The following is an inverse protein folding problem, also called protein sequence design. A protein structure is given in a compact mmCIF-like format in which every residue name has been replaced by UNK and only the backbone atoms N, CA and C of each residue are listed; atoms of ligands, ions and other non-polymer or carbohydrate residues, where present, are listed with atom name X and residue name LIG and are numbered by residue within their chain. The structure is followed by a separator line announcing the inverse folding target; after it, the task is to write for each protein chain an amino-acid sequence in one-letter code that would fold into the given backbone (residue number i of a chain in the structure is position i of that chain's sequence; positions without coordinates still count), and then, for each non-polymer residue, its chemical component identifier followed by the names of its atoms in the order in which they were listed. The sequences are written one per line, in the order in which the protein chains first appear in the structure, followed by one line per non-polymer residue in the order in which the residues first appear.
data_IF_291463209084
#
_entry.id   IF_291463209084
#
_cell.length_a   1.000
_cell.length_b   1.000
_cell.length_c   1.000
_cell.angle_alpha   90.00
_cell.angle_beta   90.00
_cell.angle_gamma   90.00
#
_symmetry.space_group_name_H-M   'P 1'
#
loop_
_entity.id
_entity.type
_entity.pdbx_description
1 polymer ?
#
# COMPACT_ATOMS: atom_id res chain seq x y z
N UNK A 1 -4.82 -19.63 8.73
CA UNK A 1 -3.69 -19.53 9.51
C UNK A 1 -1.92 -19.13 9.39
N UNK A 2 -1.77 -20.17 8.43
CA UNK A 2 -0.37 -20.05 8.02
C UNK A 2 -0.53 -19.18 6.61
N UNK A 3 -1.30 -18.65 6.33
CA UNK A 3 -1.24 -17.74 4.86
C UNK A 3 -1.25 -16.10 5.49
N UNK A 4 -2.17 -16.59 6.56
CA UNK A 4 -2.14 -14.60 6.97
C UNK A 4 -0.89 -14.59 7.64
N UNK A 5 0.28 -15.45 8.41
CA UNK A 5 1.21 -15.31 9.13
C UNK A 5 2.47 -15.05 7.63
N UNK A 6 2.53 -15.49 6.58
CA UNK A 6 3.32 -15.68 5.42
C UNK A 6 2.70 -13.95 4.25
N UNK A 7 1.67 -13.39 4.75
CA UNK A 7 0.98 -12.62 3.93
C UNK A 7 2.21 -11.11 4.59
N UNK A 8 1.41 -11.56 6.16
CA UNK A 8 2.73 -10.53 7.45
C UNK A 8 3.97 -10.46 6.85
N UNK A 9 4.51 -11.38 7.28
CA UNK A 9 5.70 -11.40 6.99
C UNK A 9 6.34 -11.02 5.79
N UNK A 10 5.76 -11.38 4.73
CA UNK A 10 6.05 -10.49 3.08
C UNK A 10 5.47 -9.19 3.15
N UNK A 11 4.34 -8.53 3.42
CA UNK A 11 4.20 -7.16 3.83
C UNK A 11 5.42 -6.55 4.64
N UNK A 12 5.80 -6.78 5.70
CA UNK A 12 6.50 -6.24 6.47
C UNK A 12 7.92 -6.16 5.94
N UNK A 13 8.17 -6.95 5.03
CA UNK A 13 9.53 -7.30 4.02
C UNK A 13 9.34 -6.27 2.92
N UNK A 14 8.10 -5.57 2.60
CA UNK A 14 7.75 -5.32 1.03
C UNK A 14 7.69 -3.84 1.38
N UNK A 15 8.39 -3.16 1.40
CA UNK A 15 8.59 -1.71 1.16
C UNK A 15 7.57 -0.61 0.13
N UNK A 16 7.53 -1.72 -0.79
CA UNK A 16 6.32 -1.25 -1.83
C UNK A 16 5.12 -2.70 -2.35
N UNK A 17 4.07 -2.26 -2.68
CA UNK A 17 3.37 -2.83 -2.92
C UNK A 17 2.61 -2.48 -4.78
N UNK A 18 1.85 -3.21 -5.33
CA UNK A 18 1.10 -3.04 -6.63
C UNK A 18 -0.33 -2.84 -5.96
N UNK A 19 -1.10 -1.42 -6.37
CA UNK A 19 -2.29 -1.48 -6.38
C UNK A 19 -2.74 -0.97 -7.48
N UNK A 20 -3.78 -2.07 -7.97
CA UNK A 20 -5.20 -2.30 -9.06
C UNK A 20 -6.32 -1.45 -8.71
N UNK A 21 -6.99 -0.52 -9.06
CA UNK A 21 -8.23 -0.01 -9.16
C UNK A 21 -9.03 -0.80 -10.67
N UNK A 22 -10.42 -1.29 -10.04
CA UNK A 22 -10.72 -1.24 -11.36
C UNK A 22 -10.41 -0.57 -12.47
N UNK A 23 -10.72 -1.44 -13.57
CA UNK A 23 -10.29 -0.88 -15.21
C UNK A 23 -9.28 0.31 -15.22
N UNK A 24 -7.86 0.52 -14.62
CA UNK A 24 -7.14 1.13 -14.09
C UNK A 24 -6.21 0.47 -14.43
N UNK A 25 -4.78 0.40 -14.64
CA UNK A 25 -3.25 0.20 -14.51
C UNK A 25 -2.97 0.01 -13.24
N UNK A 26 -2.79 -0.94 -13.00
CA UNK A 26 -1.68 -1.12 -11.57
C UNK A 26 -1.00 -0.23 -11.22
N UNK A 27 -0.24 0.24 -9.95
CA UNK A 27 0.96 1.36 -9.83
C UNK A 27 1.27 0.58 -8.68
N UNK A 28 2.91 0.66 -8.42
CA UNK A 28 3.78 0.44 -7.99
C UNK A 28 3.71 1.42 -6.72
N UNK A 29 3.66 1.23 -5.43
CA UNK A 29 3.71 2.08 -4.38
C UNK A 29 4.34 1.53 -3.42
N UNK A 30 5.12 2.79 -2.67
CA UNK A 30 5.55 2.83 -1.85
C UNK A 30 4.70 2.90 -0.24
N UNK A 31 4.54 1.34 0.28
CA UNK A 31 3.44 1.40 1.24
C UNK A 31 4.30 1.26 2.66
N UNK A 32 3.50 1.46 3.68
CA UNK A 32 3.46 0.79 5.38
C UNK A 32 2.73 -0.06 5.71
N UNK A 33 3.10 -1.41 6.26
CA UNK A 33 2.47 -2.00 7.02
C UNK A 33 2.27 -1.78 8.72
N UNK A 34 1.12 -1.57 8.76
CA UNK A 34 0.48 -1.46 10.51
C UNK A 34 -0.36 -1.45 10.72
N UNK A 35 -0.82 -2.01 11.74
CA UNK A 35 -1.86 -2.78 12.60
C UNK A 35 -2.71 -3.48 11.37
N UNK A 36 -2.12 -4.23 10.82
CA UNK A 36 -2.99 -5.45 9.78
C UNK A 36 -3.60 -4.54 8.57
N UNK A 37 -3.01 -3.21 7.98
CA UNK A 37 -3.41 -2.69 7.02
C UNK A 37 -1.90 -2.29 5.99
N UNK A 38 -2.65 -2.55 4.66
CA UNK A 38 -1.30 -1.50 4.18
C UNK A 38 -1.96 0.00 3.93
N UNK A 39 -0.91 0.61 4.41
CA UNK A 39 -1.01 2.43 4.74
C UNK A 39 -0.26 2.94 2.86
N UNK A 40 -0.78 3.44 1.99
CA UNK A 40 -0.29 4.64 1.09
C UNK A 40 -0.80 5.81 1.24
N UNK A 41 0.51 6.61 1.09
CA UNK A 41 0.27 8.12 0.73
C UNK A 41 0.39 8.53 -0.63
N UNK A 42 -0.79 9.00 -0.83
CA UNK A 42 -0.97 9.33 -2.43
C UNK A 42 -1.26 10.91 -3.14
N UNK A 43 -0.33 11.29 -4.11
CA UNK A 43 -0.15 12.69 -4.71
C UNK A 43 1.48 12.95 -4.50
N UNK A 44 1.45 14.03 -5.34
CA UNK A 44 2.95 14.41 -5.81
C UNK A 44 3.52 13.17 -7.42
N UNK A 45 4.89 12.44 -7.03
CA UNK A 45 4.90 11.60 -7.41
C UNK A 45 4.62 9.99 -6.93
N UNK A 46 3.72 9.93 -6.21
CA UNK A 46 2.60 8.39 -6.14
C UNK A 46 1.41 8.73 -6.30
N UNK A 47 1.35 8.55 -7.36
CA UNK A 47 0.00 8.52 -7.73
C UNK A 47 -1.03 7.81 -8.03
N UNK A 48 -2.19 7.01 -7.66
CA UNK A 48 -2.84 6.05 -8.06
C UNK A 48 -4.43 6.33 -8.28
N UNK A 49 -4.40 6.72 -9.83
CA UNK A 49 -6.02 7.22 -10.48
C UNK A 49 -7.08 6.26 -9.90
N UNK A 50 -8.19 6.93 -9.54
CA UNK A 50 -8.93 5.81 -9.51
C UNK A 50 -9.76 5.56 -7.79
N UNK A 51 -7.90 5.84 -7.42
CA UNK A 51 -8.28 5.22 -5.84
C UNK A 51 -9.25 6.62 -4.88
N UNK A 52 -10.30 6.00 -4.36
CA UNK A 52 -11.16 7.27 -3.21
C UNK A 52 -11.72 6.43 -2.20
N UNK A 53 -12.18 7.40 -1.34
CA UNK A 53 -12.67 6.34 -0.34
C UNK A 53 -14.29 5.10 -0.54
N UNK A 54 -13.50 4.18 -0.02
CA UNK A 54 -14.37 3.02 -0.54
C UNK A 54 -14.32 2.26 -1.70
N UNK A 55 -13.07 2.22 -1.77
CA UNK A 55 -12.82 1.99 -3.49
C UNK A 55 -12.11 0.68 -3.15
N UNK A 56 -12.66 -0.22 -3.92
CA UNK A 56 -12.59 -1.87 -4.15
C UNK A 56 -11.00 -1.93 -4.74
N UNK A 57 -10.06 -2.15 -4.39
CA UNK A 57 -9.00 -2.64 -4.84
C UNK A 57 -8.53 -3.66 -4.54
N UNK A 58 -7.49 -4.49 -5.95
CA UNK A 58 -6.19 -5.25 -5.73
C UNK A 58 -5.04 -4.47 -5.20
N UNK A 59 -4.77 -5.46 -4.14
CA UNK A 59 -2.80 -5.59 -3.58
C UNK A 59 -2.52 -6.55 -4.11
N UNK A 60 -1.03 -6.40 -4.99
CA UNK A 60 -0.42 -7.05 -5.51
C UNK A 60 0.78 -7.04 -4.68
N UNK A 61 1.17 -8.24 -4.08
CA UNK A 61 2.61 -8.59 -3.38
C UNK A 61 3.59 -8.80 -4.44
N UNK A 62 4.57 -8.37 -4.56
CA UNK A 62 5.81 -9.24 -5.25
C UNK A 62 7.00 -9.22 -4.31
N UNK A 63 7.93 -10.27 -4.60
CA UNK A 63 8.92 -10.51 -4.16
C UNK A 63 10.17 -9.67 -4.32
N UNK A 64 10.61 -8.61 -3.21
CA UNK A 64 11.58 -7.70 -3.17
C UNK A 64 12.64 -8.09 -4.06
N UNK A 65 13.29 -9.31 -3.52
CA UNK A 65 14.26 -10.08 -4.48
C UNK A 65 14.34 -10.51 -5.52
N UNK A 66 13.48 -11.34 -5.55
CA UNK A 66 12.84 -12.60 -7.09
C UNK A 66 12.49 -11.86 -7.99
N UNK A 67 11.57 -10.57 -7.26
CA UNK A 67 10.42 -9.76 -8.40
C UNK A 67 9.21 -10.39 -8.95
N UNK A 68 9.37 -11.55 -8.00
CA UNK A 68 8.45 -12.91 -8.52
C UNK A 68 7.27 -12.47 -7.69
N UNK A 69 5.60 -13.07 -8.40
CA UNK A 69 4.28 -12.77 -8.23
C UNK A 69 4.37 -13.18 -6.69
N UNK A 70 3.84 -12.75 -5.46
CA UNK A 70 4.06 -13.94 -4.44
C UNK A 70 1.89 -13.92 -4.02
N UNK A 71 1.27 -13.34 -3.95
CA UNK A 71 0.58 -12.79 -4.04
C UNK A 71 -0.97 -12.06 -4.43
N UNK A 72 -2.12 -11.78 -5.11
CA UNK A 72 -2.77 -10.83 -5.35
C UNK A 72 -4.32 -10.67 -4.01
N UNK A 73 -4.40 -10.14 -3.12
CA UNK A 73 -5.37 -9.94 -2.64
C UNK A 73 -6.52 -8.68 -2.45
N UNK A 74 -7.79 -8.60 -2.85
CA UNK A 74 -8.78 -7.62 -1.97
C UNK A 74 -8.42 -6.75 -1.10
N UNK A 75 -8.67 -5.61 -1.25
CA UNK A 75 -8.53 -5.01 -0.16
C UNK A 75 -10.06 -3.80 -0.70
N UNK A 76 -10.42 -2.56 0.65
CA UNK A 76 -10.66 -1.53 0.40
C UNK A 76 -10.50 -0.48 0.83
N UNK A 77 -10.16 0.88 0.28
CA UNK A 77 -9.08 1.96 0.37
C UNK A 77 -10.02 2.70 0.91
N UNK A 78 -9.77 3.04 2.15
CA UNK A 78 -10.19 3.99 3.44
C UNK A 78 -9.16 5.27 3.20
N UNK A 79 -10.19 6.38 3.23
CA UNK A 79 -9.08 7.88 3.25
C UNK A 79 -9.48 8.08 4.80
N UNK A 80 -8.10 8.60 4.98
CA UNK A 80 -7.85 8.54 6.75
C UNK A 80 -6.94 9.52 6.97
N UNK A 81 -7.39 10.38 8.23
CA UNK A 81 -6.18 11.21 9.10
C UNK A 81 -5.08 10.60 9.56
N UNK A 82 -3.95 10.35 9.20
CA UNK A 82 -2.87 9.73 10.00
C UNK A 82 -2.61 10.26 11.14
N UNK A 83 -2.05 10.18 12.26
CA UNK A 83 -1.30 10.39 13.27
C UNK A 83 0.10 10.82 13.21
N UNK A 84 0.74 11.20 13.68
CA UNK A 84 2.57 11.75 13.58
C UNK A 84 3.54 10.47 13.44
N UNK A 85 3.22 9.87 14.23
CA UNK A 85 3.98 8.09 14.12
C UNK A 85 3.62 7.50 12.63
N UNK A 86 3.08 8.10 12.25
CA UNK A 86 2.02 7.45 10.72
C UNK A 86 2.30 8.06 9.82
N UNK A 87 2.32 9.74 10.02
CA UNK A 87 3.01 10.52 8.76
C UNK A 87 4.41 10.32 8.57
N UNK A 88 5.20 9.53 10.20
CA UNK A 88 6.56 9.95 10.17
C UNK A 88 6.94 8.91 9.16
N UNK A 89 6.34 7.34 9.96
CA UNK A 89 6.44 6.30 8.94
C UNK A 89 6.54 6.09 7.51
N UNK A 90 5.42 6.85 7.21
CA UNK A 90 5.20 6.97 5.65
C UNK A 90 6.01 7.68 4.98
N UNK A 91 6.64 8.89 5.46
CA UNK A 91 7.78 9.52 5.06
C UNK A 91 8.83 8.58 4.62
N UNK A 92 9.15 8.06 5.80
CA UNK A 92 10.12 7.01 5.87
C UNK A 92 10.76 5.77 5.14
N UNK A 93 9.08 5.45 4.50
CA UNK A 93 8.92 4.52 4.01
C UNK A 93 8.82 4.84 1.89
N UNK A 94 9.24 6.02 1.85
CA UNK A 94 9.37 6.73 0.55
C UNK A 94 10.43 6.74 0.32
N UNK A 95 11.14 6.71 -0.87
CA UNK A 95 12.46 6.59 -1.48
C UNK A 95 12.79 6.85 -2.41
N UNK A 96 11.72 7.85 -3.00
CA UNK A 96 12.05 8.49 -4.13
C UNK A 96 12.87 10.42 -3.64
N UNK A 97 13.30 10.51 -2.34
CA UNK A 97 13.15 11.87 -2.02
C UNK A 97 11.78 12.26 -1.30
N UNK A 98 11.67 13.92 -0.58
CA UNK A 98 11.00 14.06 0.07
C UNK A 98 9.25 13.59 -0.46
N UNK A 99 8.73 12.78 0.32
CA UNK A 99 7.28 12.54 0.22
C UNK A 99 6.88 13.61 0.26
N UNK A 100 5.65 13.98 -1.00
CA UNK A 100 4.81 14.80 -0.74
C UNK A 100 3.51 13.94 -1.16
N UNK A 101 2.66 14.36 -0.87
CA UNK A 101 0.65 13.61 -0.43
C UNK A 101 -0.15 14.52 -0.50
N UNK A 102 -1.15 14.04 -0.77
CA UNK A 102 -2.28 15.08 -0.61
C UNK A 102 -3.42 14.31 0.40
N UNK A 103 -3.07 13.06 0.36
CA UNK A 103 -4.61 12.05 0.61
C UNK A 103 -3.74 10.64 1.16
N UNK A 104 -4.33 10.41 2.49
CA UNK A 104 -3.51 9.05 2.97
C UNK A 104 -4.82 7.75 2.93
N UNK A 105 -4.33 6.67 2.46
CA UNK A 105 -5.09 5.17 2.73
C UNK A 105 -4.65 4.35 3.35
N UNK A 106 -5.62 4.12 3.87
CA UNK A 106 -5.90 2.79 4.81
C UNK A 106 -6.24 1.37 3.63
N UNK A 107 -5.52 0.54 3.58
CA UNK A 107 -6.01 -0.30 2.45
C UNK A 107 -6.46 -1.89 3.20
N UNK A 108 -8.05 -2.00 3.67
CA UNK A 108 -8.50 -3.34 4.12
C UNK A 108 -8.43 -4.44 3.79
N UNK A 109 -7.37 -5.03 3.91
CA UNK A 109 -7.60 -6.28 3.34
C UNK A 109 -8.66 -7.26 3.57
N UNK A 110 -8.95 -8.09 2.79
CA UNK A 110 -10.38 -8.73 2.55
C UNK A 110 -9.93 -10.25 2.82
#
# INVERSE_FOLDING_TARGET
MEIAQAIDAALRKAAAVWVSVPRRRGRLVWALWRDGAVWVAVGGDQEVPGMVDGAEVVVTLRSPTTHSHLLDTPAVARLVEPDEETVAALRAAHLNGPAEWTEVYRLDLV
#
